data_IF_358501360226
#
_entry.id   IF_358501360226
#
_cell.length_a   1.000
_cell.length_b   1.000
_cell.length_c   1.000
_cell.angle_alpha   90.00
_cell.angle_beta   90.00
_cell.angle_gamma   90.00
#
_symmetry.space_group_name_H-M   'P 1'
#
loop_
_entity.id
_entity.type
_entity.pdbx_description
1 polymer ?
#
# COMPACT_ATOMS: atom_id res chain seq x y z
N UNK A 1 -5.22 -1.33 6.96
CA UNK A 1 -5.88 0.20 7.47
C UNK A 1 -6.37 0.76 5.83
N UNK A 2 -7.48 1.28 6.06
CA UNK A 2 -8.12 2.47 4.79
C UNK A 2 -7.81 3.44 4.27
N UNK A 3 -7.98 3.91 2.98
CA UNK A 3 -7.21 4.79 2.82
C UNK A 3 -7.45 6.59 3.27
N UNK A 4 -8.38 6.56 4.32
CA UNK A 4 -8.87 7.66 5.10
C UNK A 4 -8.12 7.92 6.71
N UNK A 5 -7.34 6.38 7.14
CA UNK A 5 -6.80 6.29 8.27
C UNK A 5 -5.28 6.65 7.41
N UNK A 6 -4.82 5.84 6.85
CA UNK A 6 -3.16 6.60 5.93
C UNK A 6 -3.05 8.47 5.60
N UNK A 7 -4.14 9.10 5.51
CA UNK A 7 -4.27 10.45 5.27
C UNK A 7 -3.60 10.59 6.56
N UNK A 8 -4.65 10.15 7.38
CA UNK A 8 -4.39 10.98 8.71
C UNK A 8 -3.23 10.19 9.69
N UNK A 9 -2.19 9.37 8.96
CA UNK A 9 -1.07 8.88 9.66
C UNK A 9 -0.22 9.79 8.62
N UNK A 10 -0.76 10.32 7.48
CA UNK A 10 0.67 11.00 6.37
C UNK A 10 0.53 12.52 7.26
N UNK A 11 -0.83 12.67 7.34
CA UNK A 11 -0.49 14.40 8.69
C UNK A 11 0.09 13.99 9.69
N UNK A 12 -0.24 12.96 10.42
CA UNK A 12 0.31 12.61 11.76
C UNK A 12 1.94 12.76 11.75
N UNK A 13 2.58 12.66 10.47
CA UNK A 13 3.85 12.03 10.22
C UNK A 13 4.34 10.39 10.54
N UNK A 14 3.49 9.75 10.98
CA UNK A 14 3.67 8.38 11.69
C UNK A 14 3.61 7.31 10.80
N UNK A 15 3.69 7.66 9.27
CA UNK A 15 4.31 6.67 8.08
C UNK A 15 5.99 6.35 8.64
N UNK A 16 6.09 4.94 8.81
CA UNK A 16 7.35 4.80 9.27
C UNK A 16 8.11 4.03 7.72
N UNK A 17 7.08 3.23 7.06
CA UNK A 17 7.10 2.23 6.00
C UNK A 17 6.38 2.09 5.53
N UNK A 18 6.54 2.21 3.35
CA UNK A 18 5.54 1.90 2.99
C UNK A 18 6.57 0.73 1.93
N UNK A 19 5.76 -0.30 1.66
CA UNK A 19 5.97 -1.57 1.33
C UNK A 19 5.22 -1.98 0.09
N UNK A 20 5.13 -2.27 -1.06
CA UNK A 20 4.39 -3.35 -2.19
C UNK A 20 5.13 -4.05 -2.21
N UNK A 21 4.19 -5.32 -1.67
CA UNK A 21 4.23 -6.71 -1.53
C UNK A 21 3.71 -7.55 -2.45
N UNK A 22 4.66 -8.27 -3.46
CA UNK A 22 4.21 -9.27 -4.63
C UNK A 22 3.60 -10.28 -4.11
N UNK A 23 2.50 -11.00 -4.11
CA UNK A 23 1.50 -11.32 -3.47
C UNK A 23 1.32 -12.58 -5.23
N UNK A 24 2.08 -14.18 -4.53
CA UNK A 24 1.90 -14.61 -5.85
C UNK A 24 0.67 -15.47 -6.17
N UNK A 25 -0.03 -15.86 -5.53
CA UNK A 25 -1.12 -16.78 -5.20
C UNK A 25 -2.42 -15.83 -5.91
N UNK A 26 -1.93 -14.55 -5.58
CA UNK A 26 -3.02 -13.86 -6.15
C UNK A 26 -2.81 -13.16 -7.46
N UNK A 27 -1.49 -13.35 -8.10
CA UNK A 27 -1.06 -12.78 -9.25
C UNK A 27 -0.95 -11.05 -9.07
N UNK A 28 -0.51 -10.60 -8.29
CA UNK A 28 -0.68 -9.17 -7.88
C UNK A 28 0.33 -8.58 -7.01
N UNK A 29 0.48 -7.36 -6.42
CA UNK A 29 0.80 -6.27 -5.40
C UNK A 29 -0.03 -6.01 -4.66
N UNK A 30 0.13 -5.49 -3.80
CA UNK A 30 -0.60 -5.30 -2.41
C UNK A 30 0.26 -4.20 -1.54
N UNK A 31 -0.15 -2.88 -1.02
CA UNK A 31 0.51 -2.05 -0.32
C UNK A 31 0.25 -2.24 1.10
N UNK A 32 1.19 -2.18 1.33
CA UNK A 32 1.22 -2.20 3.10
C UNK A 32 2.49 -1.26 3.81
N UNK A 33 1.82 -0.43 4.61
CA UNK A 33 2.23 0.70 5.54
C UNK A 33 2.30 0.27 7.00
N UNK A 34 3.45 0.72 7.21
CA UNK A 34 3.80 0.28 8.89
C UNK A 34 3.14 -1.54 8.89
N UNK A 35 3.47 -1.95 8.50
CA UNK A 35 3.07 -3.30 8.75
C UNK A 35 1.93 -4.09 8.14
N UNK A 36 0.61 -2.99 7.83
CA UNK A 36 -0.65 -3.19 7.91
C UNK A 36 -0.94 -3.00 6.17
N UNK A 37 -1.52 -4.15 5.91
CA UNK A 37 -2.27 -3.82 4.57
C UNK A 37 -3.00 -2.53 3.73
N UNK A 38 -2.63 -1.96 3.15
CA UNK A 38 -3.60 -0.74 2.94
C UNK A 38 -4.92 -2.25 2.52
N UNK A 39 -6.41 -1.08 2.33
CA UNK A 39 -7.75 -2.06 2.39
C UNK A 39 -8.88 -1.05 1.78
N UNK A 40 -10.11 -1.99 0.95
CA UNK A 40 -10.88 -0.67 0.65
C UNK A 40 -12.43 -0.56 1.68
N UNK A 41 -12.78 0.31 1.05
CA UNK A 41 -13.68 0.95 2.22
C UNK A 41 -14.63 -0.49 2.86
N UNK A 42 -14.71 -1.44 2.22
CA UNK A 42 -15.19 -2.68 2.86
C UNK A 42 -13.89 -4.09 3.67
N UNK A 43 -12.81 -3.11 4.00
CA UNK A 43 -11.85 -3.90 4.56
C UNK A 43 -11.41 -5.40 3.85
N UNK A 44 -11.45 -5.09 2.86
CA UNK A 44 -10.92 -6.31 1.87
C UNK A 44 -9.30 -5.74 1.76
N UNK A 45 -8.65 -6.62 1.62
CA UNK A 45 -6.95 -6.52 1.19
C UNK A 45 -7.12 -5.42 -0.52
N UNK A 46 -7.09 -4.07 -0.40
CA UNK A 46 -5.96 -4.10 -1.96
C UNK A 46 -5.44 -4.34 -2.84
N UNK A 47 -5.52 -5.14 -3.82
CA UNK A 47 -4.90 -5.59 -4.41
C UNK A 47 -4.73 -4.96 -5.92
N UNK A 48 -3.53 -4.88 -6.26
CA UNK A 48 -3.28 -3.89 -7.51
C UNK A 48 -2.42 -5.16 -8.45
N UNK A 49 -3.24 -4.99 -10.00
CA UNK A 49 -2.29 -6.03 -11.06
C UNK A 49 -1.27 -5.76 -11.11
N UNK A 50 -0.39 -4.28 -11.41
CA UNK A 50 0.92 -3.83 -11.25
C UNK A 50 1.45 -3.30 -10.51
N UNK A 51 2.83 -3.03 -10.67
CA UNK A 51 3.44 -2.46 -9.58
C UNK A 51 3.24 -0.80 -10.20
N UNK A 52 3.04 -0.55 -11.65
CA UNK A 52 2.69 0.92 -11.55
C UNK A 52 1.54 1.18 -11.10
N UNK A 53 0.32 0.05 -11.24
CA UNK A 53 -1.20 0.60 -10.43
C UNK A 53 -0.98 1.35 -8.97
N UNK A 54 -0.18 0.34 -8.32
CA UNK A 54 -0.20 0.73 -6.62
C UNK A 54 1.23 1.84 -6.88
N UNK A 55 1.81 2.26 -7.27
CA UNK A 55 2.75 3.38 -7.11
C UNK A 55 2.17 4.23 -7.50
N UNK A 56 1.26 4.39 -8.78
CA UNK A 56 0.04 5.95 -9.19
C UNK A 56 -1.08 5.95 -7.97
N UNK A 57 -1.20 4.77 -6.99
CA UNK A 57 -2.28 4.98 -5.65
C UNK A 57 -1.98 5.91 -4.71
N UNK A 58 0.16 5.02 -4.36
CA UNK A 58 0.71 5.59 -3.08
C UNK A 58 0.78 7.11 -3.64
N UNK A 59 1.34 7.37 -4.86
CA UNK A 59 1.79 9.28 -5.56
C UNK A 59 0.29 9.74 -5.37
N UNK A 60 -1.37 9.39 -5.52
CA UNK A 60 -2.48 10.08 -5.06
C UNK A 60 -2.92 10.07 -3.51
N UNK A 61 -1.78 9.43 -2.81
CA UNK A 61 -1.92 9.53 -1.44
C UNK A 61 -0.86 10.39 -0.58
N UNK A 62 -0.13 11.08 -1.41
CA UNK A 62 1.08 11.65 -1.25
C UNK A 62 2.33 11.03 -0.64
N UNK A 63 2.67 9.60 -0.83
CA UNK A 63 3.68 8.94 -0.98
C UNK A 63 5.03 8.74 -1.95
N UNK A 64 5.51 9.12 -2.23
CA UNK A 64 6.51 9.36 -2.84
C UNK A 64 7.90 8.03 -2.62
N UNK A 65 8.28 7.84 -1.64
CA UNK A 65 8.97 6.79 -1.23
C UNK A 65 8.00 5.45 -0.19
N UNK A 66 9.08 4.63 -1.05
CA UNK A 66 8.14 3.07 -0.75
C UNK A 66 9.47 2.03 -1.45
N UNK A 67 9.74 0.99 -0.79
CA UNK A 67 10.07 0.08 -1.37
C UNK A 67 9.37 -1.50 -1.90
N UNK A 68 9.75 -2.31 -2.54
CA UNK A 68 9.41 -3.30 -3.25
C UNK A 68 9.80 -4.57 -2.25
N UNK A 69 9.02 -5.37 -2.14
CA UNK A 69 9.30 -6.83 -1.64
C UNK A 69 8.86 -7.47 -2.59
N UNK A 70 9.59 -8.23 -3.03
CA UNK A 70 9.32 -9.52 -3.79
C UNK A 70 9.54 -10.86 -2.86
N UNK A 71 8.66 -11.17 -2.96
CA UNK A 71 8.92 -13.06 -2.18
C UNK A 71 8.57 -14.35 -2.91
N UNK A 72 10.05 -14.55 -3.04
CA UNK A 72 10.46 -15.72 -4.01
C UNK A 72 10.11 -17.25 -3.43
#
# INVERSE_FOLDING_TARGET
MIEREVKVLLDANAVKQVQVHYAVMAQGYMVVINGQPLETTKRETKEFKTLDAAAKQLFKLGIADFSVKLKT
#
